data_IF_594469501192
#
_entry.id   IF_594469501192
#
_cell.length_a   1.000
_cell.length_b   1.000
_cell.length_c   1.000
_cell.angle_alpha   90.00
_cell.angle_beta   90.00
_cell.angle_gamma   90.00
#
_symmetry.space_group_name_H-M   'P 1'
#
loop_
_entity.id
_entity.type
_entity.pdbx_description
1 polymer ?
#
# COMPACT_ATOMS: atom_id res chain seq x y z
N UNK A 1 -1.90 -6.52 13.08
CA UNK A 1 -0.86 -5.72 12.44
C UNK A 1 -0.93 -5.87 11.08
N UNK A 2 -0.37 -4.73 10.27
CA UNK A 2 -0.01 -5.15 8.97
C UNK A 2 1.24 -5.26 8.63
N UNK A 3 1.22 -6.23 7.59
CA UNK A 3 2.18 -6.78 7.00
C UNK A 3 2.73 -6.25 5.24
N UNK A 4 3.93 -6.65 4.82
CA UNK A 4 4.32 -6.34 3.88
C UNK A 4 3.91 -6.95 2.86
N UNK A 5 3.57 -8.39 2.76
CA UNK A 5 2.36 -8.97 1.74
C UNK A 5 0.59 -8.32 2.02
N UNK A 6 0.69 -8.32 2.96
CA UNK A 6 -0.98 -6.83 3.36
C UNK A 6 -1.03 -5.83 2.64
N UNK A 7 0.24 -5.14 2.65
CA UNK A 7 0.21 -3.61 1.74
C UNK A 7 0.17 -4.14 0.23
N UNK A 8 0.89 -5.14 -0.68
CA UNK A 8 0.57 -5.70 -2.16
C UNK A 8 -0.68 -5.83 -1.77
N UNK A 9 -1.52 -6.53 -0.95
CA UNK A 9 -3.11 -6.97 -1.12
C UNK A 9 -3.90 -5.81 -1.36
N UNK A 10 -3.70 -4.85 -0.36
CA UNK A 10 -4.45 -3.63 -0.59
C UNK A 10 -3.74 -2.77 -2.38
N UNK A 11 -2.96 -3.20 -2.58
CA UNK A 11 -2.72 -2.44 -3.88
C UNK A 11 -2.89 -2.76 -4.57
N UNK A 12 -2.97 -4.26 -4.49
CA UNK A 12 -3.77 -5.49 -5.62
C UNK A 12 -5.46 -4.87 -5.83
N UNK A 13 -6.04 -5.15 -4.78
CA UNK A 13 -7.56 -4.86 -4.43
C UNK A 13 -7.57 -2.95 -5.46
N UNK A 14 -6.64 -2.42 -4.98
CA UNK A 14 -6.96 -1.07 -5.63
C UNK A 14 -7.18 -1.03 -7.07
N UNK A 15 -6.49 -1.96 -7.67
CA UNK A 15 -6.25 -2.09 -8.86
C UNK A 15 -7.08 -3.03 -9.48
N UNK A 16 -7.46 -4.12 -9.00
CA UNK A 16 -9.18 -4.44 -9.29
C UNK A 16 -10.43 -3.62 -9.29
N UNK A 17 -10.39 -2.97 -8.13
CA UNK A 17 -11.83 -1.79 -8.24
C UNK A 17 -11.18 -0.62 -8.84
N UNK A 18 -10.57 -0.89 -9.81
CA UNK A 18 -10.32 0.46 -10.73
C UNK A 18 -9.89 1.80 -9.94
N UNK A 19 -9.14 2.12 -8.78
CA UNK A 19 -8.50 2.87 -8.19
C UNK A 19 -8.33 4.19 -9.07
N UNK A 20 -9.34 5.06 -9.01
CA UNK A 20 -8.98 6.79 -9.90
C UNK A 20 -7.43 7.25 -9.77
N UNK A 21 -6.74 6.76 -9.33
CA UNK A 21 -5.20 6.72 -8.74
C UNK A 21 -4.57 5.84 -7.67
N UNK A 22 -3.32 5.31 -8.19
CA UNK A 22 -2.58 4.78 -7.45
C UNK A 22 -1.16 5.39 -7.45
N UNK A 23 -0.16 5.30 -6.65
CA UNK A 23 1.12 6.08 -6.55
C UNK A 23 1.73 5.53 -5.58
N UNK A 24 2.97 5.03 -5.71
CA UNK A 24 3.96 4.24 -4.69
C UNK A 24 5.11 4.64 -5.08
N UNK A 25 5.98 4.88 -3.78
CA UNK A 25 7.25 4.56 -3.85
C UNK A 25 7.46 3.16 -3.69
N UNK A 26 8.32 2.46 -4.72
CA UNK A 26 9.28 1.54 -4.13
C UNK A 26 10.68 1.41 -3.71
N UNK A 27 11.12 0.83 -3.13
CA UNK A 27 12.58 0.44 -3.05
C UNK A 27 13.44 -1.00 -3.88
N UNK A 28 13.70 -0.71 -4.48
CA UNK A 28 14.60 -1.85 -5.44
C UNK A 28 15.15 -3.01 -4.76
N UNK A 29 16.64 -2.69 -3.50
CA UNK A 29 17.03 -3.10 -2.90
C UNK A 29 16.33 -4.09 -1.12
N UNK A 30 15.47 -3.10 -1.11
CA UNK A 30 14.59 -3.98 -0.03
C UNK A 30 13.16 -4.89 -0.36
N UNK A 31 12.99 -4.58 -1.81
CA UNK A 31 11.68 -5.44 -2.71
C UNK A 31 10.63 -5.47 -2.03
N UNK A 32 10.24 -3.96 -1.56
CA UNK A 32 8.84 -3.78 -1.32
C UNK A 32 8.22 -1.91 -1.18
N UNK A 33 7.60 -1.45 -1.82
CA UNK A 33 6.68 0.01 -1.55
C UNK A 33 7.20 0.40 0.16
N UNK A 34 7.74 1.63 -0.15
CA UNK A 34 8.34 2.45 1.29
C UNK A 34 6.90 3.47 1.50
N UNK A 35 6.35 3.50 0.29
CA UNK A 35 4.88 4.41 0.19
C UNK A 35 3.92 4.13 -0.16
N UNK A 36 3.00 4.06 -0.10
CA UNK A 36 1.66 3.90 -0.91
C UNK A 36 0.46 5.01 -0.77
N UNK A 37 -0.05 5.87 -1.68
CA UNK A 37 -1.18 6.43 -1.87
C UNK A 37 -1.62 5.59 -3.21
N UNK A 38 -3.25 6.20 -2.51
CA UNK A 38 -4.88 5.30 -3.29
C UNK A 38 -5.70 6.53 -3.11
N UNK A 39 -6.26 6.36 -4.00
CA UNK A 39 -7.01 7.80 -4.39
C UNK A 39 -8.46 7.01 -5.42
N UNK A 40 -9.49 6.38 -4.79
CA UNK A 40 -10.40 5.21 -5.64
C UNK A 40 -11.78 6.01 -6.33
N UNK A 41 -11.33 7.45 -5.78
CA UNK A 41 -12.20 8.40 -6.83
C UNK A 41 -12.04 9.88 -6.36
N UNK A 42 -12.00 10.54 -7.75
CA UNK A 42 -11.42 11.91 -7.47
C UNK A 42 -13.15 12.93 -6.69
N UNK A 43 -14.03 12.14 -6.45
CA UNK A 43 -15.27 12.93 -5.92
C UNK A 43 -15.81 12.44 -4.91
N UNK A 44 -14.78 11.80 -4.11
CA UNK A 44 -14.75 11.31 -2.83
C UNK A 44 -13.44 11.54 -1.40
N UNK A 45 -13.52 12.22 -1.08
CA UNK A 45 -12.54 12.40 -0.09
C UNK A 45 -12.38 11.73 0.92
N UNK A 46 -13.36 10.99 1.20
CA UNK A 46 -12.77 10.18 2.36
C UNK A 46 -12.79 8.71 2.57
N UNK A 47 -12.26 8.25 0.82
CA UNK A 47 -11.95 6.43 0.22
C UNK A 47 -10.40 7.11 -0.02
N UNK A 48 -9.56 7.87 0.79
CA UNK A 48 -8.07 7.60 0.29
C UNK A 48 -6.92 6.91 1.08
N UNK A 49 -6.42 6.30 0.78
CA UNK A 49 -5.47 5.48 1.49
C UNK A 49 -4.15 5.68 1.25
N UNK A 50 -3.83 5.98 2.38
CA UNK A 50 -2.05 6.59 2.61
C UNK A 50 -1.17 6.07 3.94
N UNK A 51 0.04 5.30 3.10
CA UNK A 51 0.67 4.46 3.81
C UNK A 51 2.31 5.39 3.88
N UNK A 52 3.06 5.01 4.63
CA UNK A 52 4.37 5.37 5.09
C UNK A 52 4.54 4.18 5.97
N UNK A 53 5.53 3.17 4.91
CA UNK A 53 6.12 2.19 5.44
C UNK A 53 7.67 2.62 5.97
N UNK A 54 7.99 2.38 7.71
CA UNK A 54 9.11 2.24 8.41
C UNK A 54 9.40 1.76 9.66
N UNK A 55 10.16 1.61 9.98
CA UNK A 55 10.03 0.59 11.82
C UNK A 55 10.01 -0.92 11.50
N UNK A 56 10.54 -1.31 10.10
CA UNK A 56 10.38 -3.04 10.26
C UNK A 56 10.52 -4.04 10.99
N UNK A 57 9.78 -4.83 11.50
CA UNK A 57 10.36 -5.98 12.61
C UNK A 57 9.56 -7.27 11.86
N UNK A 58 10.52 -8.34 11.54
CA UNK A 58 10.59 -9.47 11.01
C UNK A 58 9.11 -10.23 12.09
N UNK A 59 8.40 -11.13 11.27
CA UNK A 59 7.30 -11.92 12.13
C UNK A 59 8.10 -12.84 12.69
N UNK A 60 7.58 -13.81 13.86
CA UNK A 60 8.09 -14.82 14.31
C UNK A 60 7.97 -16.19 13.23
N UNK A 61 9.01 -16.80 12.89
CA UNK A 61 8.53 -17.86 12.07
C UNK A 61 8.06 -19.14 13.05
N UNK A 62 7.02 -19.60 12.85
CA UNK A 62 5.99 -20.41 13.50
C UNK A 62 6.84 -21.90 13.32
#
# INVERSE_FOLDING_TARGET
>A
MRTIDGVFDDIQQAIDQHAAQIQLSFDPTLGYPTAVFVDHSHQIVDEELALQLSGLTTLPVK
#
